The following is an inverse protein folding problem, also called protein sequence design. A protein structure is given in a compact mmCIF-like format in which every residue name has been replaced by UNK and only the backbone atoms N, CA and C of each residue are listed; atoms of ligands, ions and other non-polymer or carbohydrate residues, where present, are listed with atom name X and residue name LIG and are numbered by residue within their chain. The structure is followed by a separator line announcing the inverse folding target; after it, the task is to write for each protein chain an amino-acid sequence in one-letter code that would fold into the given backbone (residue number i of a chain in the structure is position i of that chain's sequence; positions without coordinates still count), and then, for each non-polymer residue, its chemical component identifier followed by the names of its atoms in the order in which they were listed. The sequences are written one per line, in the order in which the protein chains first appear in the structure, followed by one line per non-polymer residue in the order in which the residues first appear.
data_IF_681724757554
#
_entry.id   IF_681724757554
#
_cell.length_a   1.000
_cell.length_b   1.000
_cell.length_c   1.000
_cell.angle_alpha   90.00
_cell.angle_beta   90.00
_cell.angle_gamma   90.00
#
_symmetry.space_group_name_H-M   'P 1'
#
loop_
_entity.id
_entity.type
_entity.pdbx_description
1 polymer ?
#
# COMPACT_ATOMS: atom_id res chain seq x y z
N UNK A 1 5.21 3.57 19.08
CA UNK A 1 4.10 3.24 17.67
C UNK A 1 5.04 2.24 16.63
N UNK A 2 4.70 0.56 16.46
CA UNK A 2 5.41 0.50 15.48
C UNK A 2 5.06 0.63 14.32
N UNK A 3 5.80 1.48 13.24
CA UNK A 3 5.35 1.83 11.95
C UNK A 3 6.17 1.02 11.40
N UNK A 4 5.13 0.30 10.30
CA UNK A 4 6.07 -0.66 9.46
C UNK A 4 6.02 -0.55 7.64
N UNK A 5 7.47 -0.12 7.17
CA UNK A 5 7.12 0.69 5.30
C UNK A 5 6.72 -0.49 4.44
N UNK A 6 5.91 -0.33 3.82
CA UNK A 6 5.96 -0.98 2.85
C UNK A 6 5.93 -0.80 1.52
N UNK A 7 6.77 -1.32 0.23
CA UNK A 7 6.60 -0.69 -0.95
C UNK A 7 5.78 -1.54 -1.58
N UNK A 8 5.34 -0.28 -2.95
CA UNK A 8 4.60 -0.36 -3.86
C UNK A 8 5.26 0.16 -5.12
N UNK A 9 4.28 -0.74 -6.10
CA UNK A 9 4.69 0.02 -7.38
C UNK A 9 3.48 0.39 -8.29
N UNK A 10 3.74 1.80 -8.60
CA UNK A 10 2.87 2.48 -9.25
C UNK A 10 2.02 2.18 -10.29
N UNK A 11 0.89 1.74 -10.80
CA UNK A 11 0.10 1.04 -12.07
C UNK A 11 0.60 1.80 -13.00
N UNK A 12 0.60 3.39 -12.88
CA UNK A 12 0.51 4.46 -13.99
C UNK A 12 2.12 4.33 -14.77
N UNK A 13 3.12 4.65 -13.35
CA UNK A 13 4.54 5.27 -14.31
C UNK A 13 5.32 4.13 -14.27
N UNK A 14 4.86 2.85 -12.99
CA UNK A 14 5.92 1.72 -12.72
C UNK A 14 6.84 2.25 -11.73
N UNK A 15 6.99 3.35 -11.17
CA UNK A 15 7.86 3.90 -10.31
C UNK A 15 7.41 2.99 -8.94
N UNK A 16 8.75 3.12 -7.83
CA UNK A 16 8.42 2.44 -6.71
C UNK A 16 8.54 3.45 -5.62
N UNK A 17 7.51 3.12 -4.65
CA UNK A 17 7.02 4.42 -3.55
C UNK A 17 6.93 3.66 -2.61
N UNK A 18 6.37 3.88 -1.16
CA UNK A 18 6.82 3.12 0.39
C UNK A 18 5.27 4.13 0.83
N UNK A 19 4.75 3.28 1.92
CA UNK A 19 3.28 3.42 2.12
C UNK A 19 3.63 2.77 3.79
N UNK A 20 3.30 3.84 5.02
CA UNK A 20 3.49 3.62 6.20
C UNK A 20 1.96 2.90 6.97
N UNK A 21 2.48 2.06 7.26
CA UNK A 21 0.99 0.59 7.75
C UNK A 21 1.55 0.57 9.15
N UNK A 22 0.44 0.99 10.31
CA UNK A 22 0.04 0.84 11.47
C UNK A 22 -0.11 -0.40 11.74
N UNK A 23 0.74 -2.05 12.40
CA UNK A 23 0.90 -3.39 12.51
C UNK A 23 -0.33 -3.57 13.50
N UNK A 24 -0.78 -2.50 14.41
CA UNK A 24 -1.66 -2.81 15.06
C UNK A 24 -3.23 -2.64 14.67
N UNK A 25 -3.24 -1.82 13.90
CA UNK A 25 -4.37 -0.99 13.72
C UNK A 25 -5.72 -1.98 12.72
N UNK A 26 -5.25 -2.88 11.90
CA UNK A 26 -6.56 -3.84 11.06
C UNK A 26 -5.43 -4.62 10.53
N UNK A 27 -6.19 -6.37 10.25
CA UNK A 27 -5.98 -7.00 9.60
C UNK A 27 -5.75 -6.50 7.72
N UNK A 28 -7.24 -5.88 7.86
CA UNK A 28 -7.26 -5.44 6.32
C UNK A 28 -7.19 -3.43 6.44
N UNK A 29 -6.14 -3.29 5.53
CA UNK A 29 -6.42 -1.84 5.40
C UNK A 29 -6.33 -1.58 4.17
N UNK A 30 -6.83 -0.11 3.62
CA UNK A 30 -6.67 0.51 2.28
C UNK A 30 -6.42 1.87 2.38
N UNK A 31 -5.63 2.55 1.83
CA UNK A 31 -4.51 3.27 1.57
C UNK A 31 -5.23 4.01 0.16
N UNK A 32 -5.14 5.89 0.03
CA UNK A 32 -5.30 6.43 -1.45
C UNK A 32 -4.32 7.14 -1.39
N UNK A 33 -3.74 6.34 -1.65
CA UNK A 33 -2.09 7.59 -1.93
C UNK A 33 -1.49 7.45 -3.35
N UNK A 34 -0.92 8.97 -3.73
CA UNK A 34 -0.79 9.62 -4.93
C UNK A 34 1.07 9.02 -4.85
N UNK A 35 1.46 8.94 -6.44
CA UNK A 35 2.58 8.36 -6.87
C UNK A 35 3.61 9.88 -6.60
N UNK A 36 4.63 9.51 -6.03
CA UNK A 36 5.22 10.94 -6.21
C UNK A 36 5.79 10.89 -7.05
N UNK A 37 5.91 10.16 -8.14
CA UNK A 37 6.73 10.79 -9.86
C UNK A 37 5.56 11.10 -10.66
N UNK A 38 4.41 10.61 -10.51
CA UNK A 38 3.39 11.03 -11.82
C UNK A 38 1.96 11.60 -11.04
N UNK A 39 1.97 11.80 -9.94
CA UNK A 39 0.86 12.65 -8.84
C UNK A 39 -0.72 11.57 -9.34
N UNK A 40 -0.60 10.34 -9.97
CA UNK A 40 -2.23 9.78 -10.09
C UNK A 40 -1.69 8.86 -8.92
N UNK A 41 -2.99 8.97 -8.21
CA UNK A 41 -3.64 8.13 -7.16
C UNK A 41 -3.27 6.33 -7.06
N UNK A 42 -3.23 5.75 -6.54
CA UNK A 42 -3.06 4.42 -6.34
C UNK A 42 -3.85 4.15 -5.20
N UNK A 43 -5.03 3.25 -5.47
CA UNK A 43 -5.54 2.52 -3.87
C UNK A 43 -4.63 1.00 -3.69
N UNK A 44 -4.35 1.19 -2.70
CA UNK A 44 -3.35 0.07 -1.71
C UNK A 44 -3.95 -0.53 -0.43
N UNK A 45 -4.07 -2.11 -1.30
CA UNK A 45 -5.25 -2.79 -0.16
C UNK A 45 -4.06 -3.73 0.43
N UNK A 46 -3.85 -3.41 1.98
CA UNK A 46 -3.06 -4.43 2.41
C UNK A 46 -3.53 -5.66 3.40
N UNK A 47 -3.76 -6.74 3.22
CA UNK A 47 -4.54 -7.79 3.88
C UNK A 47 -3.52 -8.48 4.82
N UNK A 48 -3.64 -8.50 6.33
CA UNK A 48 -2.01 -8.97 7.29
C UNK A 48 -2.78 -10.08 8.09
N UNK A 49 -1.67 -11.52 7.02
CA UNK A 49 -1.94 -12.74 7.80
C UNK A 49 -0.94 -13.28 8.88
N UNK A 50 -2.03 -13.08 9.78
CA UNK A 50 -1.73 -13.29 11.20
C UNK A 50 -0.58 -14.78 11.23
N UNK A 51 -1.26 -15.99 10.62
CA UNK A 51 -0.84 -17.05 10.89
C UNK A 51 0.87 -17.16 10.65
N UNK A 52 1.18 -16.55 9.24
CA UNK A 52 1.89 -16.45 8.68
C UNK A 52 2.90 -15.28 8.78
N UNK A 53 2.56 -14.11 9.54
CA UNK A 53 3.11 -13.03 9.80
C UNK A 53 3.24 -12.41 8.47
N UNK A 54 3.05 -12.38 7.48
CA UNK A 54 3.02 -12.30 5.77
C UNK A 54 1.50 -11.10 5.73
N UNK A 55 2.22 -10.34 4.98
CA UNK A 55 1.60 -9.05 4.24
C UNK A 55 1.54 -8.97 2.57
N UNK A 56 -0.20 -9.29 2.30
CA UNK A 56 -0.64 -8.99 0.59
C UNK A 56 -0.74 -7.82 0.51
N UNK A 57 -0.07 -7.08 -0.54
CA UNK A 57 -0.02 -6.49 -1.17
C UNK A 57 -0.82 -6.27 -2.48
N UNK A 58 -2.17 -5.41 -2.74
CA UNK A 58 -2.80 -5.15 -3.86
C UNK A 58 -2.98 -3.82 -4.56
N UNK A 59 -2.47 -3.61 -5.49
CA UNK A 59 -2.59 -2.15 -6.06
C UNK A 59 -3.45 -1.98 -7.51
N UNK A 60 -3.87 -0.63 -7.31
CA UNK A 60 -4.77 -0.04 -8.46
C UNK A 60 -4.84 0.91 -8.70
N UNK A 61 -4.94 1.54 -10.43
CA UNK A 61 -4.86 2.34 -10.50
C UNK A 61 -6.17 2.81 -10.68
N UNK A 62 -6.58 4.28 -9.73
CA UNK A 62 -7.49 4.90 -10.31
C UNK A 62 -7.76 5.71 -11.63
N UNK A 63 -8.94 4.68 -12.61
CA UNK A 63 -9.37 5.11 -13.47
C UNK A 63 -10.47 5.82 -13.99
N UNK A 64 -10.24 7.63 -13.07
CA UNK A 64 -11.45 8.44 -13.24
C UNK A 64 -11.76 7.89 -15.07
#
# INVERSE_FOLDING_TARGET
MFEESLTYVCQFCGSVNNIDIDELDAYHQEFYEGCEICDHMNLIIIDKDDYTKTYHLAVYGDYD
#
